data_IF_866102282181
#
_entry.id   IF_866102282181
#
_cell.length_a   1.000
_cell.length_b   1.000
_cell.length_c   1.000
_cell.angle_alpha   90.00
_cell.angle_beta   90.00
_cell.angle_gamma   90.00
#
_symmetry.space_group_name_H-M   'P 1'
#
loop_
_entity.id
_entity.type
_entity.pdbx_description
1 polymer ?
#
# COMPACT_ATOMS: atom_id res chain seq x y z
N UNK A 1 21.96 -0.38 -26.99
CA UNK A 1 22.11 -0.37 -25.57
C UNK A 1 20.27 -1.55 -25.28
N UNK A 2 20.43 -2.74 -25.72
CA UNK A 2 19.51 -3.44 -25.33
C UNK A 2 18.80 -3.48 -24.25
N UNK A 3 17.28 -3.14 -23.65
CA UNK A 3 17.03 -3.14 -22.06
C UNK A 3 16.83 -5.12 -22.13
N UNK A 4 17.91 -5.26 -21.44
CA UNK A 4 17.54 -7.05 -20.73
C UNK A 4 16.49 -6.90 -19.52
N UNK A 5 15.27 -6.95 -19.68
CA UNK A 5 14.90 -7.36 -18.70
C UNK A 5 15.62 -8.45 -18.00
N UNK A 6 16.28 -8.22 -16.72
CA UNK A 6 17.15 -9.65 -15.94
C UNK A 6 15.55 -10.18 -15.40
N UNK A 7 15.82 -11.60 -15.21
CA UNK A 7 14.85 -12.53 -14.77
C UNK A 7 14.88 -11.95 -13.32
N UNK A 8 15.86 -11.23 -12.28
CA UNK A 8 15.42 -10.85 -11.95
C UNK A 8 14.72 -9.78 -11.31
N UNK A 9 15.11 -9.15 -11.85
CA UNK A 9 13.84 -8.09 -12.36
C UNK A 9 12.18 -8.04 -12.99
N UNK A 10 11.76 -9.34 -13.43
CA UNK A 10 10.79 -9.56 -13.63
C UNK A 10 10.13 -9.86 -12.50
N UNK A 11 10.88 -11.45 -11.80
CA UNK A 11 10.90 -12.30 -10.66
C UNK A 11 10.50 -10.44 -9.46
N UNK A 12 10.86 -9.78 -9.42
CA UNK A 12 10.38 -8.50 -8.44
C UNK A 12 9.27 -8.41 -8.89
N UNK A 13 9.05 -7.35 -9.94
CA UNK A 13 7.78 -7.09 -10.38
C UNK A 13 6.67 -7.57 -10.06
N UNK A 14 6.99 -9.14 -10.62
CA UNK A 14 6.08 -10.18 -10.06
C UNK A 14 5.59 -10.02 -8.06
N UNK A 15 6.30 -10.03 -7.89
CA UNK A 15 6.28 -9.75 -6.30
C UNK A 15 5.72 -8.70 -5.85
N UNK A 16 6.33 -7.53 -6.63
CA UNK A 16 5.62 -6.07 -6.35
C UNK A 16 4.32 -6.60 -6.66
N UNK A 17 3.83 -7.20 -8.02
CA UNK A 17 2.31 -7.02 -8.24
C UNK A 17 1.25 -7.54 -7.50
N UNK A 18 1.87 -8.78 -6.67
CA UNK A 18 1.17 -9.89 -6.14
C UNK A 18 0.99 -9.48 -4.87
N UNK A 19 2.04 -8.68 -3.99
CA UNK A 19 1.98 -8.79 -2.14
C UNK A 19 2.01 -6.79 -1.83
N UNK A 20 2.39 -5.99 -3.49
CA UNK A 20 2.06 -4.96 -2.69
C UNK A 20 3.66 -4.14 -2.33
N UNK A 21 4.44 -4.27 -2.10
CA UNK A 21 5.34 -4.37 -1.32
C UNK A 21 7.25 -5.28 -1.51
N UNK A 22 8.16 -4.64 -1.65
CA UNK A 22 9.15 -4.96 -1.90
C UNK A 22 10.22 -4.09 -0.40
N UNK A 23 10.90 -4.91 0.46
CA UNK A 23 12.04 -4.33 1.63
C UNK A 23 13.07 -3.48 0.31
N UNK A 24 13.91 -2.53 0.65
CA UNK A 24 14.82 -1.80 0.41
C UNK A 24 16.47 -2.74 0.07
N UNK A 25 16.08 -4.37 0.98
CA UNK A 25 17.39 -5.39 0.88
C UNK A 25 16.62 -5.88 -0.81
N UNK A 26 15.98 -6.28 -0.55
CA UNK A 26 15.65 -6.62 -1.88
C UNK A 26 15.86 -6.34 -3.31
N UNK A 27 15.73 -4.88 -3.37
CA UNK A 27 16.03 -4.31 -4.24
C UNK A 27 17.17 -3.57 -4.09
N UNK A 28 18.71 -3.69 -3.27
CA UNK A 28 19.98 -3.35 -3.50
C UNK A 28 20.42 -4.44 -3.24
N UNK A 29 20.01 -5.51 -2.60
CA UNK A 29 20.74 -6.67 -2.97
C UNK A 29 20.99 -7.54 -4.73
N UNK A 30 19.66 -7.11 -5.83
CA UNK A 30 19.59 -7.70 -6.74
C UNK A 30 20.51 -6.98 -7.78
N UNK A 31 20.84 -8.05 -8.77
CA UNK A 31 21.37 -8.00 -9.66
C UNK A 31 20.49 -7.23 -11.01
N UNK A 32 20.41 -5.81 -10.45
CA UNK A 32 19.98 -5.04 -11.57
C UNK A 32 20.46 -3.64 -12.17
N UNK A 33 19.90 -3.01 -12.65
CA UNK A 33 20.76 -1.67 -13.31
C UNK A 33 19.95 -0.52 -12.23
N UNK A 34 21.00 0.60 -12.46
CA UNK A 34 19.95 1.42 -11.68
C UNK A 34 18.78 2.07 -12.19
N UNK A 35 18.18 2.08 -13.32
CA UNK A 35 17.14 2.55 -13.70
C UNK A 35 16.28 1.46 -13.48
N UNK A 36 16.39 -0.25 -13.34
CA UNK A 36 15.66 -0.74 -12.64
C UNK A 36 15.69 -0.98 -11.29
N UNK A 37 16.35 -0.78 -10.76
CA UNK A 37 15.98 -0.30 -9.30
C UNK A 37 15.42 0.46 -8.63
N UNK A 38 15.67 1.91 -10.04
CA UNK A 38 14.52 3.37 -10.01
C UNK A 38 12.89 2.87 -9.65
N UNK A 39 12.54 2.32 -10.80
CA UNK A 39 11.56 1.32 -11.17
C UNK A 39 10.94 0.75 -10.61
N UNK A 40 11.41 0.26 -9.95
CA UNK A 40 10.79 -1.07 -8.77
C UNK A 40 10.51 -0.11 -7.70
N UNK A 41 11.23 0.56 -7.25
CA UNK A 41 11.47 1.66 -5.93
C UNK A 41 10.02 2.46 -6.24
N UNK A 42 9.89 3.04 -7.36
CA UNK A 42 8.79 3.93 -7.75
C UNK A 42 7.57 3.53 -7.90
N UNK A 43 7.65 2.58 -8.58
CA UNK A 43 6.25 1.27 -8.56
C UNK A 43 5.88 0.80 -7.12
N UNK A 44 6.65 0.71 -6.19
CA UNK A 44 6.76 0.35 -5.01
C UNK A 44 6.13 1.23 -4.39
N UNK A 45 6.13 2.87 -4.40
CA UNK A 45 5.92 3.55 -3.51
C UNK A 45 4.77 3.73 -3.77
N UNK A 46 4.20 3.96 -5.53
CA UNK A 46 3.09 3.61 -5.87
C UNK A 46 2.25 2.97 -5.34
N UNK A 47 2.52 1.67 -5.53
CA UNK A 47 1.54 1.30 -4.58
C UNK A 47 1.34 1.03 -3.44
N UNK A 48 2.44 1.70 -2.38
CA UNK A 48 1.97 2.14 -1.06
C UNK A 48 0.72 3.13 -1.23
N UNK A 49 1.61 4.51 -1.78
CA UNK A 49 0.33 5.44 -1.98
C UNK A 49 -1.33 5.03 -2.02
N UNK A 50 -1.88 4.24 -3.46
CA UNK A 50 -2.99 3.40 -3.52
C UNK A 50 -3.12 2.94 -2.40
N UNK A 51 -2.78 1.85 -1.59
CA UNK A 51 -2.91 1.36 -0.56
C UNK A 51 -3.34 2.74 0.60
N UNK A 52 -2.59 3.65 0.27
CA UNK A 52 -3.11 4.81 1.03
C UNK A 52 -4.06 5.17 0.21
N UNK A 53 -5.58 4.69 0.48
CA UNK A 53 -6.55 5.47 0.20
C UNK A 53 -7.19 6.47 1.96
N UNK A 54 -6.45 7.69 1.01
CA UNK A 54 -6.61 8.87 2.29
C UNK A 54 -8.07 8.67 2.40
N UNK A 55 -8.33 8.87 3.82
CA UNK A 55 -9.74 8.87 4.27
C UNK A 55 -9.78 10.03 4.33
N UNK A 56 -11.00 11.05 4.50
CA UNK A 56 -11.31 11.95 4.14
C UNK A 56 -12.14 12.39 5.10
N UNK A 57 -12.02 13.66 6.12
CA UNK A 57 -12.80 13.85 7.06
C UNK A 57 -14.01 13.46 7.01
N UNK A 58 -14.99 13.70 6.05
CA UNK A 58 -16.47 13.22 5.95
C UNK A 58 -16.79 12.13 6.05
N UNK A 59 -15.27 10.96 5.70
CA UNK A 59 -15.85 9.33 5.67
C UNK A 59 -15.22 9.05 7.48
N UNK A 60 -14.31 9.21 7.78
CA UNK A 60 -14.19 9.67 9.42
C UNK A 60 -15.02 9.95 10.50
N UNK A 61 -16.05 11.13 10.17
CA UNK A 61 -17.17 11.43 10.96
C UNK A 61 -18.48 10.68 11.02
N UNK A 62 -18.36 10.26 9.51
CA UNK A 62 -19.44 9.14 9.20
C UNK A 62 -19.36 7.77 10.30
N UNK A 63 -17.55 7.91 9.90
CA UNK A 63 -17.63 6.16 10.48
C UNK A 63 -18.06 6.16 11.78
N UNK A 64 -17.47 7.37 12.29
CA UNK A 64 -17.76 8.09 14.25
C UNK A 64 -19.03 7.58 14.64
N UNK A 65 -19.95 8.51 13.67
CA UNK A 65 -21.01 7.88 14.01
C UNK A 65 -21.98 6.92 14.23
N UNK A 66 -21.42 5.68 13.44
CA UNK A 66 -21.47 4.41 12.91
C UNK A 66 -21.43 3.69 14.36
N UNK A 67 -19.95 3.92 14.73
CA UNK A 67 -19.35 3.83 15.93
C UNK A 67 -20.35 3.88 17.22
N UNK A 68 -20.91 4.97 17.32
CA UNK A 68 -22.00 5.59 18.12
C UNK A 68 -23.01 4.91 18.32
N UNK A 69 -23.19 3.84 17.54
CA UNK A 69 -24.76 3.10 17.50
C UNK A 69 -24.65 2.11 16.87
N UNK A 70 -23.74 1.47 16.47
CA UNK A 70 -23.41 0.14 15.57
C UNK A 70 -23.22 -0.42 16.99
N UNK A 71 -23.66 -2.02 17.55
CA UNK A 71 -23.13 -2.85 18.14
C UNK A 71 -21.64 -3.02 17.85
N UNK A 72 -21.17 -2.85 18.96
CA UNK A 72 -19.65 -3.57 18.98
C UNK A 72 -19.26 -5.07 18.58
N UNK A 73 -18.48 -5.09 17.56
CA UNK A 73 -18.17 -6.75 17.05
C UNK A 73 -19.59 -6.66 16.12
N UNK A 74 -20.62 -5.70 15.53
CA UNK A 74 -20.82 -5.64 13.98
C UNK A 74 -20.11 -5.85 13.38
N UNK A 75 -20.69 -6.41 11.93
CA UNK A 75 -19.86 -5.62 10.71
C UNK A 75 -19.48 -4.34 10.40
N UNK A 76 -20.87 -3.67 10.82
CA UNK A 76 -20.87 -2.10 10.49
C UNK A 76 -20.05 -1.46 11.07
N UNK A 77 -19.82 -1.95 13.06
CA UNK A 77 -18.90 -1.44 13.58
C UNK A 77 -17.50 -1.69 13.33
N UNK A 78 -17.40 -2.96 13.03
CA UNK A 78 -15.81 -3.18 12.38
C UNK A 78 -15.19 -1.98 11.65
N UNK A 79 -16.18 -1.98 10.38
CA UNK A 79 -15.67 -1.08 9.15
C UNK A 79 -15.18 0.47 9.61
N UNK A 80 -16.36 0.51 10.09
CA UNK A 80 -16.57 1.76 10.94
C UNK A 80 -15.15 2.14 11.42
N UNK A 81 -14.68 1.49 12.47
CA UNK A 81 -13.39 1.15 13.05
C UNK A 81 -12.13 1.44 12.22
N UNK A 82 -12.37 0.60 11.16
CA UNK A 82 -11.09 0.47 10.53
C UNK A 82 -10.93 1.69 9.30
N UNK A 83 -12.03 2.69 9.21
CA UNK A 83 -12.16 4.49 8.87
C UNK A 83 -11.44 5.01 10.12
N UNK A 84 -12.08 5.21 10.95
CA UNK A 84 -11.25 6.26 12.03
C UNK A 84 -10.09 6.09 12.19
N UNK A 85 -9.40 4.66 12.69
CA UNK A 85 -7.76 4.04 12.74
C UNK A 85 -6.96 4.58 11.37
N UNK A 86 -7.47 3.95 10.46
CA UNK A 86 -6.89 4.85 9.09
C UNK A 86 -6.64 6.13 9.03
N UNK A 87 -7.75 6.83 9.51
CA UNK A 87 -7.79 8.56 9.27
C UNK A 87 -6.80 8.74 10.41
N UNK A 88 -6.68 8.14 11.35
CA UNK A 88 -6.15 8.46 12.64
C UNK A 88 -4.32 8.30 12.46
N UNK A 89 -4.27 7.19 11.49
CA UNK A 89 -2.70 6.95 11.20
C UNK A 89 -2.59 8.17 9.99
N UNK A 90 -3.31 9.06 9.76
CA UNK A 90 -2.81 9.43 8.34
C UNK A 90 -2.59 11.04 8.98
N UNK A 91 -3.10 11.77 10.41
CA UNK A 91 -2.79 12.50 10.51
C UNK A 91 -1.56 12.90 12.05
#
# INVERSE_FOLDING_TARGET
>A
MELRMSDAFEALKAKLAQTGTLTDEEIASADLTEEQKLWLNAERYAKQRDTSETVTLEQYLEASKVLDSAPEGSPEYEAALKIVERYEQQA
#
